data_IF_942946627653
#
_entry.id   IF_942946627653
#
_cell.length_a   1.000
_cell.length_b   1.000
_cell.length_c   1.000
_cell.angle_alpha   90.00
_cell.angle_beta   90.00
_cell.angle_gamma   90.00
#
_symmetry.space_group_name_H-M   'P 1'
#
loop_
_entity.id
_entity.type
_entity.pdbx_description
1 polymer ?
#
# COMPACT_ATOMS: atom_id res chain seq x y z
N UNK A 1 22.12 -0.35 -9.89
CA UNK A 1 21.78 -1.33 -10.48
C UNK A 1 21.20 -1.26 -11.89
N UNK A 2 22.15 -2.10 -12.51
CA UNK A 2 22.13 -1.93 -14.26
C UNK A 2 20.65 -2.34 -14.53
N UNK A 3 20.12 -2.16 -15.87
CA UNK A 3 18.80 -1.87 -16.63
C UNK A 3 18.66 -3.90 -16.68
N UNK A 4 19.80 -4.44 -16.65
CA UNK A 4 19.61 -6.13 -16.55
C UNK A 4 19.17 -6.41 -14.96
N UNK A 5 20.19 -6.08 -14.11
CA UNK A 5 19.47 -6.32 -12.68
C UNK A 5 18.51 -5.86 -12.25
N UNK A 6 17.85 -4.59 -13.16
CA UNK A 6 16.29 -4.67 -12.65
C UNK A 6 15.41 -5.52 -13.19
N UNK A 7 15.77 -5.83 -14.64
CA UNK A 7 15.06 -6.68 -14.74
C UNK A 7 14.99 -8.02 -14.69
N UNK A 8 16.12 -8.29 -13.98
CA UNK A 8 16.08 -9.81 -13.48
C UNK A 8 15.13 -9.63 -11.82
N UNK A 9 15.29 -8.42 -11.47
CA UNK A 9 15.06 -8.29 -9.96
C UNK A 9 13.06 -8.11 -10.06
N UNK A 10 12.73 -7.33 -11.28
CA UNK A 10 11.31 -7.43 -11.42
C UNK A 10 10.89 -8.97 -11.56
N UNK A 11 11.57 -9.47 -12.44
CA UNK A 11 10.96 -11.30 -13.34
C UNK A 11 10.89 -11.82 -11.67
N UNK A 12 11.69 -11.85 -10.68
CA UNK A 12 11.81 -12.52 -9.77
C UNK A 12 10.93 -11.79 -8.37
N UNK A 13 10.16 -10.67 -8.35
CA UNK A 13 9.15 -10.03 -7.81
C UNK A 13 7.76 -11.04 -8.44
N UNK A 14 7.46 -10.69 -9.78
CA UNK A 14 6.75 -11.42 -10.01
C UNK A 14 6.57 -12.91 -10.12
N UNK A 15 7.65 -13.64 -10.12
CA UNK A 15 7.87 -15.22 -9.84
C UNK A 15 6.98 -14.98 -8.53
N UNK A 16 7.70 -14.47 -7.54
CA UNK A 16 6.71 -14.55 -6.24
C UNK A 16 5.71 -14.19 -5.83
N UNK A 17 5.34 -13.18 -6.74
CA UNK A 17 3.61 -13.20 -6.59
C UNK A 17 2.63 -14.00 -7.19
N UNK A 18 3.32 -14.76 -8.55
CA UNK A 18 2.60 -15.57 -8.99
C UNK A 18 2.41 -16.73 -8.09
N UNK A 19 3.20 -17.31 -7.21
CA UNK A 19 3.11 -18.40 -6.33
C UNK A 19 2.13 -18.23 -5.20
N UNK A 20 2.00 -17.06 -4.80
CA UNK A 20 0.56 -16.17 -4.17
C UNK A 20 -0.48 -16.48 -4.97
N UNK A 21 -0.99 -16.38 -6.04
CA UNK A 21 -1.74 -16.05 -7.24
C UNK A 21 -2.13 -15.23 -7.49
N UNK A 22 -1.05 -13.90 -7.20
CA UNK A 22 -1.47 -12.52 -7.62
C UNK A 22 -0.22 -12.25 -9.26
N UNK A 23 -1.22 -11.58 -9.97
CA UNK A 23 -0.38 -11.49 -11.46
C UNK A 23 0.16 -9.74 -11.13
N UNK A 24 1.22 -10.01 -11.38
CA UNK A 24 1.77 -8.59 -11.32
C UNK A 24 2.48 -8.28 -12.53
N UNK A 25 2.38 -7.17 -13.18
CA UNK A 25 2.69 -6.20 -14.69
C UNK A 25 3.77 -5.25 -14.30
N UNK A 26 5.06 -5.74 -13.17
CA UNK A 26 6.08 -4.99 -12.72
C UNK A 26 6.44 -3.92 -14.34
N UNK A 27 6.87 -4.25 -15.30
CA UNK A 27 7.23 -3.84 -16.47
C UNK A 27 6.49 -2.67 -16.93
N UNK A 28 5.36 -2.81 -16.69
CA UNK A 28 3.80 -1.79 -17.25
C UNK A 28 3.95 -0.87 -16.38
N UNK A 29 4.02 -1.12 -15.28
CA UNK A 29 4.06 -0.07 -13.84
C UNK A 29 4.39 1.33 -14.12
N UNK A 30 4.46 2.26 -13.47
CA UNK A 30 4.68 3.83 -13.68
C UNK A 30 5.02 4.36 -12.45
N UNK A 31 6.23 4.48 -12.34
CA UNK A 31 7.33 4.68 -10.66
C UNK A 31 6.20 6.39 -10.63
N UNK A 32 5.42 6.79 -9.51
CA UNK A 32 4.73 7.37 -9.03
C UNK A 32 4.63 7.74 -7.73
N UNK A 33 3.91 9.19 -7.18
CA UNK A 33 3.88 10.00 -6.54
C UNK A 33 3.11 9.13 -5.77
N UNK A 34 2.54 8.51 -4.34
CA UNK A 34 1.76 7.47 -3.80
C UNK A 34 1.10 8.37 -2.63
N UNK A 35 1.27 9.41 -2.09
CA UNK A 35 0.36 10.35 -1.54
C UNK A 35 -0.73 10.90 -1.20
N UNK A 36 -1.44 11.08 -2.36
CA UNK A 36 -2.76 11.19 -2.71
C UNK A 36 -3.25 9.63 -2.66
N UNK A 37 -3.26 8.61 -3.24
CA UNK A 37 -3.38 7.71 -3.18
C UNK A 37 -3.25 7.15 -0.98
N UNK A 38 -2.14 7.52 -0.16
CA UNK A 38 -2.57 7.81 1.14
C UNK A 38 -3.62 8.33 1.51
N UNK A 39 -3.77 9.75 0.83
CA UNK A 39 -4.64 10.59 1.59
C UNK A 39 -5.92 10.08 1.43
N UNK A 40 -6.66 9.32 0.31
CA UNK A 40 -7.58 8.35 0.11
C UNK A 40 -7.61 7.56 0.69
N UNK A 41 -6.56 7.11 1.32
CA UNK A 41 -6.21 5.05 2.37
C UNK A 41 -6.70 6.01 3.56
N UNK A 42 -6.61 7.45 3.84
CA UNK A 42 -7.06 7.85 5.24
C UNK A 42 -8.46 8.33 5.42
N UNK A 43 -8.58 8.81 4.32
CA UNK A 43 -10.18 9.29 4.07
C UNK A 43 -11.24 7.84 4.30
N UNK A 44 -10.90 6.20 3.38
CA UNK A 44 -11.69 5.74 3.50
C UNK A 44 -11.30 5.12 4.66
N UNK A 45 -10.33 4.87 5.39
CA UNK A 45 -10.92 4.84 7.32
C UNK A 45 -11.99 5.23 7.62
N UNK A 46 -12.04 6.47 7.27
CA UNK A 46 -12.81 7.24 8.35
C UNK A 46 -14.43 6.69 8.26
N UNK A 47 -14.54 5.81 6.78
CA UNK A 47 -15.54 5.32 6.28
C UNK A 47 -15.75 4.18 6.50
N UNK A 48 -14.56 3.12 6.95
CA UNK A 48 -14.64 1.80 7.12
C UNK A 48 -14.38 0.99 5.54
N UNK A 49 -13.44 1.84 4.92
CA UNK A 49 -13.50 1.09 3.24
C UNK A 49 -11.75 0.92 3.43
N UNK A 50 -11.05 1.52 4.27
CA UNK A 50 -9.72 0.89 3.91
C UNK A 50 -9.33 0.13 3.52
N UNK A 51 -9.41 -1.08 4.36
CA UNK A 51 -9.00 -2.84 3.63
C UNK A 51 -9.26 -2.53 2.20
N UNK A 52 -10.47 -2.58 1.89
CA UNK A 52 -11.13 -2.93 0.62
C UNK A 52 -10.18 -1.53 -0.54
N UNK A 53 -10.06 -0.87 -0.32
CA UNK A 53 -9.41 0.59 -0.49
C UNK A 53 -7.86 0.38 -0.88
N UNK A 54 -7.02 -0.25 0.03
CA UNK A 54 -5.74 -0.95 -0.10
C UNK A 54 -5.58 -1.67 -1.12
N UNK A 55 -6.37 -2.46 -1.03
CA UNK A 55 -6.31 -3.59 -1.65
C UNK A 55 -6.78 -3.22 -3.47
N UNK A 56 -7.61 -2.62 -3.29
CA UNK A 56 -8.00 -2.22 -4.83
C UNK A 56 -6.70 -1.40 -5.49
N UNK A 57 -6.61 -0.34 -4.57
CA UNK A 57 -4.85 0.10 -5.29
C UNK A 57 -3.97 -0.75 -5.70
N UNK A 58 -3.48 -1.53 -4.22
CA UNK A 58 -2.44 -2.46 -4.98
C UNK A 58 -2.54 -3.36 -6.46
N UNK A 59 -4.02 -3.88 -6.52
CA UNK A 59 -4.13 -4.50 -7.90
C UNK A 59 -4.13 -3.65 -8.97
N UNK A 60 -4.72 -2.35 -8.47
CA UNK A 60 -4.87 -0.92 -9.55
C UNK A 60 -3.27 -0.83 -10.05
N UNK A 61 -2.29 -1.03 -9.10
CA UNK A 61 -1.25 0.03 -9.64
C UNK A 61 -0.17 -1.60 -10.46
N UNK A 62 -0.29 -2.57 -9.27
CA UNK A 62 0.87 -3.89 -9.88
C UNK A 62 -0.03 -5.06 -10.93
N UNK A 63 -0.94 -4.57 -10.69
CA UNK A 63 -1.57 -5.60 -11.92
C UNK A 63 -2.40 -5.05 -12.94
N UNK A 64 -3.07 -3.79 -13.06
CA UNK A 64 -3.88 -2.90 -13.95
C UNK A 64 -3.02 -2.09 -14.40
N UNK A 65 -1.74 -2.01 -13.76
CA UNK A 65 -0.58 -0.99 -14.27
C UNK A 65 -1.40 0.85 -14.53
N UNK A 66 -2.26 0.59 -13.75
CA UNK A 66 -2.78 2.06 -13.48
C UNK A 66 -1.54 3.09 -13.03
N UNK A 67 -2.24 4.68 -13.08
CA UNK A 67 -1.48 5.48 -12.52
C UNK A 67 -1.78 6.21 -11.24
N UNK A 68 -1.75 5.56 -10.66
CA UNK A 68 -2.57 6.10 -8.61
C UNK A 68 -1.96 6.96 -8.12
N UNK A 69 -1.80 8.06 -9.08
CA UNK A 69 -1.40 10.12 -8.67
C UNK A 69 -2.45 10.23 -10.16
N UNK A 70 -2.96 9.95 -10.72
CA UNK A 70 -4.44 10.71 -11.50
C UNK A 70 -5.79 10.78 -10.68
N UNK A 71 -5.75 12.09 -10.67
CA UNK A 71 -7.24 11.83 -9.68
C UNK A 71 -8.47 11.05 -10.02
N UNK A 72 -8.81 11.20 -11.26
CA UNK A 72 -9.56 10.38 -11.87
C UNK A 72 -9.60 8.82 -11.38
N UNK A 73 -8.72 8.57 -11.78
CA UNK A 73 -8.09 7.02 -11.57
C UNK A 73 -8.79 6.58 -10.35
N UNK A 74 -8.17 8.02 -9.39
CA UNK A 74 -7.97 7.21 -7.54
C UNK A 74 -9.69 8.02 -6.90
N UNK A 75 -10.46 8.38 -8.03
CA UNK A 75 -12.08 8.37 -7.51
C UNK A 75 -12.65 7.26 -8.13
N UNK A 76 -12.31 6.79 -9.25
CA UNK A 76 -12.54 5.46 -10.05
C UNK A 76 -12.41 4.11 -9.45
N UNK A 77 -10.96 4.10 -8.61
CA UNK A 77 -10.76 2.51 -7.50
C UNK A 77 -11.58 3.16 -6.62
N UNK A 78 -12.22 4.27 -5.90
CA UNK A 78 -12.84 4.57 -4.72
C UNK A 78 -14.42 4.04 -5.05
N UNK A 79 -14.72 4.59 -5.90
CA UNK A 79 -16.10 4.59 -6.25
C UNK A 79 -16.56 2.92 -6.22
N UNK A 80 -15.08 2.23 -6.79
CA UNK A 80 -15.30 0.21 -7.21
C UNK A 80 -15.66 -0.10 -6.11
N UNK A 81 -14.96 0.48 -5.18
CA UNK A 81 -14.95 -0.42 -3.51
C UNK A 81 -16.34 0.01 -2.55
N UNK A 82 -17.06 0.74 -3.31
CA UNK A 82 -18.26 1.07 -2.71
C UNK A 82 -18.18 3.00 -1.64
N UNK A 83 -17.44 3.64 -2.15
CA UNK A 83 -16.96 5.28 -1.77
C UNK A 83 -17.65 5.80 -2.49
N UNK A 84 -18.10 7.24 -2.15
CA UNK A 84 -18.18 7.98 -2.82
C UNK A 84 -17.31 9.32 -3.58
N UNK A 85 -18.05 8.58 -5.03
CA UNK A 85 -16.84 9.03 -5.95
C UNK A 85 -16.89 10.73 -6.00
N UNK A 86 -17.81 11.33 -5.35
CA UNK A 86 -17.70 13.16 -5.37
C UNK A 86 -17.13 13.48 -4.16
N UNK A 87 -17.11 12.72 -3.01
CA UNK A 87 -16.70 13.04 -1.80
C UNK A 87 -15.06 12.74 -1.74
N UNK A 88 -14.58 11.62 -2.59
CA UNK A 88 -12.86 11.20 -3.10
C UNK A 88 -12.25 12.26 -4.09
N UNK A 89 -12.85 12.53 -4.75
CA UNK A 89 -12.90 14.08 -5.52
C UNK A 89 -12.61 14.82 -4.66
N UNK A 90 -13.40 15.35 -4.14
CA UNK A 90 -13.27 16.53 -3.07
C UNK A 90 -12.17 16.28 -1.74
N UNK A 91 -11.54 15.48 -1.75
CA UNK A 91 -10.59 14.90 -0.52
C UNK A 91 -8.94 14.88 -1.43
N UNK A 92 -9.49 14.62 -2.74
CA UNK A 92 -8.06 14.46 -4.16
C UNK A 92 -8.11 16.38 -4.41
N UNK A 93 -8.64 17.24 -4.50
CA UNK A 93 -8.90 18.72 -5.11
C UNK A 93 -8.30 19.55 -3.47
N UNK A 94 -8.68 19.36 -2.32
CA UNK A 94 -8.36 19.47 -1.56
C UNK A 94 -7.03 19.24 -0.68
N UNK A 95 -5.45 19.52 -1.23
CA UNK A 95 -4.37 19.17 -0.95
C UNK A 95 -4.05 18.93 0.52
N UNK A 96 -4.61 19.92 1.48
CA UNK A 96 -4.13 19.62 2.98
C UNK A 96 -5.79 18.56 3.17
N UNK A 97 -6.43 18.41 2.92
CA UNK A 97 -7.45 17.02 3.74
C UNK A 97 -6.82 15.88 3.95
N UNK A 98 -6.23 15.00 4.98
CA UNK A 98 -5.83 13.89 5.47
C UNK A 98 -4.25 13.70 5.27
N UNK A 99 -3.60 15.09 4.93
CA UNK A 99 -2.46 15.18 4.64
C UNK A 99 -1.33 15.04 5.85
N UNK A 100 -1.80 15.38 7.14
CA UNK A 100 -1.48 15.41 8.51
C UNK A 100 -1.36 13.96 9.19
N UNK A 101 -2.44 13.54 8.90
CA UNK A 101 -2.84 11.82 9.05
C UNK A 101 -1.69 10.76 8.09
N UNK A 102 -1.20 11.06 6.81
CA UNK A 102 -0.38 10.76 6.48
C UNK A 102 0.82 11.08 6.79
N UNK A 103 1.36 12.09 7.05
CA UNK A 103 2.36 12.99 7.59
C UNK A 103 3.26 11.80 8.85
N UNK A 104 1.58 11.90 9.54
CA UNK A 104 1.82 11.41 11.17
C UNK A 104 2.43 10.50 11.23
N UNK A 105 2.14 9.06 10.20
CA UNK A 105 2.01 7.62 10.12
C UNK A 105 3.17 7.65 10.05
N UNK A 106 4.17 8.32 8.67
CA UNK A 106 5.16 8.60 8.17
C UNK A 106 6.69 9.08 9.05
N UNK A 107 5.82 9.84 10.15
CA UNK A 107 6.49 10.50 11.03
C UNK A 107 6.94 9.15 12.66
N UNK A 108 6.09 8.56 12.46
CA UNK A 108 5.80 7.60 13.23
C UNK A 108 6.41 6.65 13.07
N UNK A 109 6.27 6.12 11.79
CA UNK A 109 7.50 5.24 11.36
C UNK A 109 8.83 5.22 11.49
N UNK A 110 9.49 6.78 10.95
CA UNK A 110 10.75 7.35 11.47
C UNK A 110 11.22 7.16 12.93
N UNK A 111 10.33 7.62 14.10
CA UNK A 111 10.71 7.38 14.78
C UNK A 111 10.70 6.03 15.77
N UNK A 112 9.86 4.98 15.02
CA UNK A 112 10.62 3.60 15.19
C UNK A 112 11.71 3.02 14.78
N UNK A 113 12.53 4.02 14.15
CA UNK A 113 13.36 3.36 12.79
C UNK A 113 12.91 2.50 11.61
N UNK A 114 11.89 2.28 11.39
CA UNK A 114 11.42 1.61 10.17
C UNK A 114 12.18 2.62 8.88
N UNK A 115 12.73 1.70 8.23
CA UNK A 115 13.59 2.04 7.22
C UNK A 115 12.88 1.91 5.83
N UNK A 116 11.90 0.59 5.61
CA UNK A 116 10.72 0.32 4.44
C UNK A 116 9.70 -0.87 5.12
N UNK A 117 9.75 -0.65 3.67
CA UNK A 117 7.87 -1.61 4.10
C UNK A 117 7.85 -3.19 3.32
N UNK A 118 7.13 -4.08 3.64
CA UNK A 118 6.28 -4.27 4.56
C UNK A 118 6.71 -3.59 5.63
N UNK A 119 6.11 -3.73 7.04
CA UNK A 119 6.94 -3.43 8.32
C UNK A 119 5.41 -3.88 9.16
N UNK A 120 5.46 -4.79 10.25
CA UNK A 120 4.70 -5.04 11.29
C UNK A 120 4.89 -5.31 12.77
N UNK A 121 4.26 -4.21 13.60
CA UNK A 121 4.52 -4.09 14.95
C UNK A 121 3.32 -5.20 15.57
N UNK A 122 3.57 -5.84 16.28
CA UNK A 122 2.62 -6.68 17.03
C UNK A 122 2.99 -6.62 18.30
N UNK A 123 1.50 -6.07 19.13
CA UNK A 123 1.61 -5.87 20.41
C UNK A 123 3.19 -4.57 20.99
N UNK A 124 3.11 -3.87 19.99
CA UNK A 124 4.27 -2.93 20.52
C UNK A 124 5.52 -3.92 21.06
N UNK A 125 5.87 -4.93 21.11
CA UNK A 125 6.92 -5.56 21.47
C UNK A 125 7.49 -6.53 20.30
N UNK A 126 7.08 -6.64 19.23
CA UNK A 126 7.69 -7.81 18.28
C UNK A 126 7.45 -6.50 16.67
N UNK A 127 8.46 -6.75 16.34
CA UNK A 127 8.79 -5.92 14.51
C UNK A 127 8.91 -7.08 13.79
N UNK A 128 8.63 -7.25 12.65
CA UNK A 128 8.12 -8.27 11.53
C UNK A 128 8.78 -7.24 10.32
N UNK A 129 9.93 -6.94 9.85
CA UNK A 129 10.40 -6.32 8.78
C UNK A 129 10.55 -7.46 7.35
N UNK A 130 9.67 -6.93 6.33
CA UNK A 130 9.69 -7.36 4.61
C UNK A 130 8.63 -8.12 4.78
N UNK A 131 8.28 -8.71 3.72
CA UNK A 131 7.27 -10.03 3.33
C UNK A 131 8.03 -11.26 3.79
N UNK A 132 7.75 -11.56 5.47
CA UNK A 132 8.15 -12.61 5.93
C UNK A 132 7.46 -14.10 5.52
N UNK A 133 7.74 -15.31 5.87
CA UNK A 133 6.78 -16.50 5.71
C UNK A 133 5.69 -16.63 6.83
N UNK A 134 4.38 -17.29 6.55
CA UNK A 134 3.78 -17.21 7.86
C UNK A 134 3.64 -17.39 8.88
N UNK A 135 4.52 -19.14 9.19
CA UNK A 135 5.15 -19.37 9.74
C UNK A 135 5.96 -18.29 10.89
N UNK A 136 6.68 -17.04 10.36
CA UNK A 136 7.37 -15.83 11.65
C UNK A 136 5.72 -15.24 12.03
N UNK A 137 5.15 -14.77 11.32
CA UNK A 137 3.65 -14.07 11.85
C UNK A 137 3.21 -14.96 12.74
N UNK A 138 2.76 -16.51 12.64
CA UNK A 138 1.94 -16.81 13.35
C UNK A 138 3.22 -16.94 14.72
N UNK A 139 4.07 -17.37 15.46
CA UNK A 139 5.34 -17.20 15.97
C UNK A 139 5.03 -16.10 17.06
N UNK A 140 5.34 -14.72 16.00
CA UNK A 140 5.29 -13.61 16.46
C UNK A 140 3.92 -13.30 17.10
N UNK A 141 2.74 -13.60 16.68
CA UNK A 141 1.41 -13.76 17.00
C UNK A 141 1.25 -14.40 18.70
N UNK A 142 1.82 -15.72 18.09
CA UNK A 142 1.72 -16.51 19.78
C UNK A 142 2.53 -16.05 20.81
N UNK A 143 3.67 -15.50 20.56
CA UNK A 143 4.77 -14.94 21.21
C UNK A 143 3.96 -13.57 22.29
N UNK A 144 3.41 -13.10 21.54
CA UNK A 144 2.71 -11.27 21.72
C UNK A 144 1.06 -11.91 22.37
N UNK A 145 0.82 -13.10 22.59
CA UNK A 145 -0.70 -13.74 23.11
C UNK A 145 -0.02 -14.29 24.60
N UNK A 146 1.11 -14.33 25.12
CA UNK A 146 1.52 -14.65 26.61
C UNK A 146 1.49 -13.31 27.11
#
# INVERSE_FOLDING_TARGET
>A
MSIEQAKKAHAELEQQAAMMGLVYNIDQIKPTNTFDAHRLTQYAKSVGKDQELAEKLFYSYYTDAKLISDHVTLADIAESVGMNRDESIAVLHDSSKYASEVRSDEATAKQLGITGAPFFVIDRKYAISGAQPTEVFLKALNQASQ
#
